data_IF_410050568155
#
_entry.id   IF_410050568155
#
_cell.length_a   1.000
_cell.length_b   1.000
_cell.length_c   1.000
_cell.angle_alpha   90.00
_cell.angle_beta   90.00
_cell.angle_gamma   90.00
#
_symmetry.space_group_name_H-M   'P 1'
#
loop_
_entity.id
_entity.type
_entity.pdbx_description
1 polymer ?
#
# COMPACT_ATOMS: atom_id res chain seq x y z
N UNK A 1 -48.43 -1.42 42.70
CA UNK A 1 -47.81 -2.53 41.86
C UNK A 1 -47.00 -1.75 40.42
N UNK A 2 -46.06 -1.18 40.62
CA UNK A 2 -45.18 -0.47 39.73
C UNK A 2 -44.56 -1.30 39.40
N UNK A 3 -44.00 -1.53 37.75
CA UNK A 3 -42.84 -2.02 36.94
C UNK A 3 -41.45 -1.18 36.47
N UNK A 4 -40.57 -2.16 37.57
CA UNK A 4 -39.16 -1.68 37.74
C UNK A 4 -38.59 -1.39 36.28
N UNK A 5 -37.83 0.15 36.75
CA UNK A 5 -37.31 1.31 35.64
C UNK A 5 -36.04 0.28 35.81
N UNK A 6 -35.23 -0.62 35.05
CA UNK A 6 -33.62 -0.45 34.71
C UNK A 6 -33.49 0.26 33.56
N UNK A 7 -32.63 0.98 34.36
CA UNK A 7 -31.90 1.81 33.47
C UNK A 7 -30.33 1.19 32.99
N UNK A 8 -30.64 1.00 31.82
CA UNK A 8 -29.41 0.09 30.66
C UNK A 8 -28.34 1.18 30.68
N UNK A 9 -26.89 1.13 31.31
CA UNK A 9 -25.79 1.54 31.51
C UNK A 9 -24.89 1.75 30.42
N UNK A 10 -24.76 3.26 29.53
CA UNK A 10 -24.25 2.66 28.18
C UNK A 10 -22.86 2.88 29.08
N UNK A 11 -21.73 2.43 28.10
CA UNK A 11 -20.13 2.32 28.22
C UNK A 11 -19.84 3.59 27.84
N UNK A 12 -19.58 4.34 28.98
CA UNK A 12 -19.28 5.44 28.69
C UNK A 12 -17.64 5.29 27.18
N UNK A 13 -17.11 5.12 26.24
CA UNK A 13 -16.26 4.69 25.03
C UNK A 13 -15.85 6.70 25.35
N UNK A 14 -14.77 6.32 26.00
CA UNK A 14 -13.97 7.90 26.17
C UNK A 14 -13.24 8.54 24.76
N UNK A 15 -13.71 9.67 24.46
CA UNK A 15 -13.10 10.30 23.88
C UNK A 15 -11.41 10.23 23.81
N UNK A 16 -10.80 9.50 22.44
CA UNK A 16 -8.99 9.29 22.18
C UNK A 16 -9.13 10.51 20.95
N UNK A 17 -9.21 11.03 21.27
CA UNK A 17 -8.61 12.65 20.56
C UNK A 17 -7.25 12.09 19.84
N UNK A 18 -6.82 12.27 18.45
CA UNK A 18 -5.83 12.41 17.71
C UNK A 18 -5.17 13.10 17.83
N UNK A 19 -3.74 12.77 18.96
CA UNK A 19 -2.78 13.60 19.32
C UNK A 19 -2.32 13.96 17.69
N UNK A 20 -2.24 12.91 16.95
CA UNK A 20 -1.13 12.88 15.77
C UNK A 20 -1.45 13.89 14.88
N UNK A 21 -2.51 14.70 14.42
CA UNK A 21 -2.95 15.31 12.94
C UNK A 21 -2.26 16.68 13.37
N UNK A 22 -1.83 16.97 14.90
CA UNK A 22 -1.11 18.65 15.05
C UNK A 22 0.01 18.28 14.64
N UNK A 23 1.14 16.97 14.50
CA UNK A 23 2.50 17.20 14.50
C UNK A 23 2.45 17.42 12.88
N UNK A 24 1.64 16.49 12.65
CA UNK A 24 2.14 16.51 10.68
C UNK A 24 2.32 18.00 10.41
N UNK A 25 0.98 18.89 10.40
CA UNK A 25 0.88 20.18 10.01
C UNK A 25 1.73 21.00 10.46
N UNK A 26 2.96 20.54 12.04
CA UNK A 26 3.63 21.75 12.54
C UNK A 26 5.04 21.32 12.19
N UNK A 27 5.15 20.43 11.07
CA UNK A 27 6.69 19.81 10.70
C UNK A 27 6.76 20.95 9.43
N UNK A 28 5.18 20.38 8.58
CA UNK A 28 5.02 21.04 7.08
C UNK A 28 5.32 22.49 7.00
N UNK A 29 4.71 23.31 8.24
CA UNK A 29 4.97 24.65 8.56
C UNK A 29 6.33 25.16 8.42
N UNK A 30 7.21 24.32 9.59
CA UNK A 30 8.64 24.38 9.84
C UNK A 30 9.72 24.69 8.70
N UNK A 31 9.36 23.74 7.39
CA UNK A 31 10.04 23.87 6.74
C UNK A 31 10.09 24.72 5.42
N UNK A 32 8.88 25.21 5.48
CA UNK A 32 8.64 26.88 4.55
C UNK A 32 9.37 28.01 5.11
N UNK A 33 9.06 28.06 6.36
CA UNK A 33 10.02 28.90 6.89
C UNK A 33 11.11 29.04 6.74
N UNK A 34 12.08 28.36 6.99
CA UNK A 34 13.15 28.05 6.77
C UNK A 34 14.21 28.83 4.91
N UNK A 35 13.61 28.42 4.46
CA UNK A 35 13.32 28.57 3.12
C UNK A 35 14.08 30.21 2.68
N UNK A 36 12.90 31.19 3.29
CA UNK A 36 13.32 32.37 2.90
C UNK A 36 13.64 33.77 3.38
N UNK A 37 15.08 32.50 4.26
CA UNK A 37 16.16 33.67 5.11
C UNK A 37 17.53 33.56 4.16
N UNK A 38 17.43 32.91 3.43
CA UNK A 38 19.44 33.23 3.13
C UNK A 38 18.93 33.62 1.51
N UNK A 39 19.26 35.16 1.09
CA UNK A 39 20.06 36.01 0.41
C UNK A 39 21.19 36.09 0.39
N UNK A 40 21.95 35.88 -0.04
CA UNK A 40 23.34 36.59 -0.03
C UNK A 40 23.46 37.42 -0.88
N UNK A 41 23.70 39.06 -0.50
CA UNK A 41 24.22 39.75 -1.44
C UNK A 41 25.31 39.60 -1.75
N UNK A 42 25.67 40.03 -3.33
CA UNK A 42 27.01 39.60 -3.85
C UNK A 42 27.91 41.12 -3.33
N UNK A 43 29.00 40.99 -3.22
CA UNK A 43 29.71 41.93 -3.11
C UNK A 43 31.52 41.61 -3.69
N UNK A 44 31.29 41.49 -4.70
CA UNK A 44 32.89 40.71 -5.46
C UNK A 44 33.96 42.32 -4.75
N UNK A 45 35.32 41.72 -4.71
CA UNK A 45 36.05 42.63 -5.31
C UNK A 45 37.38 41.76 -6.21
N UNK A 46 37.97 41.69 -7.31
CA UNK A 46 39.27 41.37 -8.11
C UNK A 46 40.68 41.50 -7.73
N UNK A 47 40.96 40.04 -8.27
CA UNK A 47 42.76 40.37 -8.39
C UNK A 47 43.31 39.15 -7.43
N UNK A 48 43.84 38.39 -7.88
CA UNK A 48 45.31 38.58 -8.64
C UNK A 48 45.94 37.28 -9.14
N UNK A 49 46.25 36.54 -10.06
CA UNK A 49 47.67 36.00 -10.69
C UNK A 49 47.59 34.25 -9.66
N UNK A 50 47.65 33.11 -11.09
CA UNK A 50 48.29 31.88 -10.81
C UNK A 50 49.78 31.91 -10.82
N UNK A 51 50.57 31.27 -10.48
CA UNK A 51 51.38 30.34 -11.38
C UNK A 51 51.51 29.02 -11.68
N UNK A 52 52.15 28.99 -12.96
CA UNK A 52 52.26 27.52 -12.90
C UNK A 52 53.73 26.42 -12.76
N UNK A 53 53.21 25.43 -13.24
CA UNK A 53 53.91 24.05 -13.26
C UNK A 53 54.43 22.97 -12.18
N UNK A 54 53.96 21.64 -13.08
CA UNK A 54 55.22 21.28 -12.75
C UNK A 54 54.57 19.33 -13.43
N UNK A 55 54.88 19.13 -14.43
CA UNK A 55 55.19 17.45 -14.81
C UNK A 55 55.18 16.49 -14.37
N UNK A 56 54.61 15.57 -15.12
CA UNK A 56 54.39 14.07 -14.49
C UNK A 56 56.35 13.70 -15.27
N UNK A 57 56.44 12.31 -14.56
CA UNK A 57 57.33 11.31 -15.39
C UNK A 57 56.87 10.16 -15.62
N UNK A 58 57.09 9.76 -16.57
CA UNK A 58 56.12 8.42 -17.94
C UNK A 58 57.39 7.73 -17.34
N UNK A 59 56.62 5.89 -17.54
CA UNK A 59 57.66 4.95 -17.98
C UNK A 59 58.06 3.95 -16.70
N UNK A 60 57.59 2.40 -17.40
CA UNK A 60 58.29 1.57 -18.33
C UNK A 60 57.56 -0.07 -17.73
N UNK A 61 57.45 -0.22 -19.36
CA UNK A 61 57.66 -1.41 -20.19
C UNK A 61 57.33 -2.34 -18.98
N UNK A 62 56.25 -3.36 -20.25
CA UNK A 62 56.58 -4.79 -19.97
C UNK A 62 57.86 -5.58 -20.47
N UNK A 63 57.35 -6.89 -19.69
CA UNK A 63 58.23 -7.78 -21.30
C UNK A 63 56.97 -9.17 -21.46
N UNK A 64 57.07 -9.64 -22.92
CA UNK A 64 56.18 -10.83 -23.21
C UNK A 64 56.86 -11.59 -23.03
N UNK A 65 56.38 -13.07 -22.81
CA UNK A 65 56.64 -14.29 -22.90
C UNK A 65 55.58 -15.60 -22.90
N UNK A 66 55.57 -15.82 -24.27
CA UNK A 66 55.30 -16.92 -24.99
C UNK A 66 54.51 -18.22 -24.70
N UNK A 67 53.39 -18.09 -25.68
CA UNK A 67 52.69 -19.49 -26.19
C UNK A 67 52.85 -20.83 -24.88
N UNK A 68 51.66 -21.89 -24.49
CA UNK A 68 51.62 -22.95 -24.71
C UNK A 68 49.75 -23.50 -25.11
N UNK A 69 49.66 -23.68 -26.22
CA UNK A 69 48.56 -24.56 -26.20
C UNK A 69 48.46 -25.71 -25.86
N UNK A 70 47.65 -25.77 -25.01
CA UNK A 70 46.69 -27.39 -24.81
C UNK A 70 45.43 -27.53 -25.11
N UNK A 71 44.65 -27.83 -25.94
CA UNK A 71 43.64 -28.39 -26.05
C UNK A 71 42.71 -29.03 -25.19
N UNK A 72 41.76 -28.92 -24.42
CA UNK A 72 41.08 -29.87 -23.17
C UNK A 72 39.86 -29.67 -23.73
N UNK A 73 38.82 -30.56 -24.15
CA UNK A 73 37.78 -30.46 -24.29
C UNK A 73 37.26 -30.61 -22.76
N UNK A 74 36.02 -29.64 -22.67
CA UNK A 74 35.61 -29.83 -21.21
C UNK A 74 34.18 -30.48 -22.09
N UNK A 75 33.82 -31.50 -20.97
CA UNK A 75 32.16 -31.80 -21.10
C UNK A 75 31.20 -31.14 -20.83
N UNK A 76 30.25 -31.05 -21.79
CA UNK A 76 28.87 -29.82 -21.31
C UNK A 76 28.25 -29.91 -20.29
N UNK A 77 28.33 -28.95 -19.44
CA UNK A 77 27.69 -28.98 -17.86
C UNK A 77 26.21 -29.25 -18.73
N UNK A 78 25.56 -30.01 -18.36
CA UNK A 78 23.68 -30.19 -18.55
C UNK A 78 23.61 -29.27 -17.45
N UNK A 79 22.81 -28.20 -18.14
CA UNK A 79 22.10 -26.89 -17.05
C UNK A 79 20.79 -27.88 -16.84
N UNK A 80 20.89 -28.43 -15.32
CA UNK A 80 19.48 -29.20 -14.52
C UNK A 80 19.43 -28.16 -14.26
N UNK A 81 17.94 -27.98 -15.14
CA UNK A 81 16.99 -27.05 -14.42
C UNK A 81 16.03 -27.97 -13.43
N UNK A 82 16.26 -27.51 -12.03
CA UNK A 82 15.34 -28.07 -11.10
C UNK A 82 14.08 -28.44 -11.42
N UNK A 83 13.18 -29.30 -11.07
CA UNK A 83 11.70 -28.75 -11.73
C UNK A 83 11.39 -28.11 -10.32
N UNK A 84 10.44 -27.26 -11.33
CA UNK A 84 9.60 -26.25 -10.40
C UNK A 84 8.87 -26.70 -8.79
N UNK A 85 9.27 -26.29 -7.90
CA UNK A 85 9.49 -27.06 -6.81
C UNK A 85 7.35 -26.70 -6.78
N UNK A 86 6.76 -27.88 -6.09
CA UNK A 86 5.36 -27.99 -6.29
C UNK A 86 4.75 -26.89 -5.23
N UNK A 87 3.90 -26.00 -6.65
CA UNK A 87 3.20 -24.80 -6.06
C UNK A 87 2.26 -25.70 -5.47
N UNK A 88 2.19 -25.01 -3.68
CA UNK A 88 1.60 -25.67 -2.59
C UNK A 88 -0.35 -24.64 -2.98
N UNK A 89 -0.93 -25.56 -3.27
CA UNK A 89 -2.30 -25.04 -3.59
C UNK A 89 -2.33 -24.50 -2.15
N UNK A 90 -2.74 -22.89 -2.12
CA UNK A 90 -2.99 -22.64 -1.29
C UNK A 90 -4.53 -22.81 -0.85
N UNK A 91 -5.45 -23.73 -1.37
CA UNK A 91 -6.27 -24.02 -1.37
C UNK A 91 -6.60 -24.87 -0.07
N UNK A 92 -6.09 -25.68 0.99
CA UNK A 92 -6.54 -26.33 2.04
C UNK A 92 -7.50 -25.85 3.33
N UNK A 93 -8.60 -25.82 2.92
CA UNK A 93 -10.00 -25.61 3.29
C UNK A 93 -10.20 -24.00 3.35
N UNK A 94 -9.60 -22.93 2.44
CA UNK A 94 -10.17 -21.66 2.50
C UNK A 94 -10.97 -21.68 0.68
N UNK A 95 -10.68 -21.96 -0.17
CA UNK A 95 -11.62 -22.35 -1.63
C UNK A 95 -10.95 -21.08 -2.03
N UNK A 96 -10.27 -20.14 -1.99
CA UNK A 96 -9.81 -19.13 -2.54
C UNK A 96 -9.72 -19.05 -3.95
N UNK A 97 -9.62 -18.66 -5.14
CA UNK A 97 -9.02 -18.98 -6.17
C UNK A 97 -8.78 -17.74 -7.23
N UNK A 98 -7.86 -17.43 -7.84
CA UNK A 98 -7.74 -16.64 -9.34
C UNK A 98 -7.91 -17.26 -10.26
N UNK A 99 -7.94 -18.21 -10.83
CA UNK A 99 -8.35 -19.50 -11.79
C UNK A 99 -9.40 -18.63 -12.35
N UNK A 100 -9.37 -18.31 -13.82
CA UNK A 100 -10.65 -17.92 -14.49
C UNK A 100 -11.54 -18.88 -14.62
N UNK A 101 -11.64 -20.04 -14.56
CA UNK A 101 -12.42 -21.29 -14.38
C UNK A 101 -13.06 -21.88 -13.52
N UNK A 102 -12.65 -21.01 -12.64
CA UNK A 102 -12.94 -21.66 -10.84
C UNK A 102 -14.16 -21.45 -10.83
N UNK A 103 -14.76 -22.37 -10.05
CA UNK A 103 -16.25 -22.67 -9.66
C UNK A 103 -16.53 -21.48 -8.13
N UNK A 104 -17.40 -21.08 -8.23
CA UNK A 104 -17.39 -20.15 -7.36
C UNK A 104 -18.27 -21.20 -6.29
N UNK A 105 -17.52 -21.36 -4.49
CA UNK A 105 -17.35 -22.23 -3.83
C UNK A 105 -17.61 -21.20 -2.27
N UNK A 106 -17.88 -21.75 -1.42
CA UNK A 106 -18.43 -21.41 0.16
C UNK A 106 -16.90 -21.07 0.61
N UNK A 107 -16.74 -19.83 1.21
CA UNK A 107 -15.32 -19.99 2.18
C UNK A 107 -15.03 -20.74 3.12
N UNK A 108 -14.27 -21.79 3.53
CA UNK A 108 -14.28 -22.38 4.29
C UNK A 108 -13.36 -21.41 5.20
N UNK A 109 -12.20 -21.69 6.31
CA UNK A 109 -12.02 -21.33 7.13
C UNK A 109 -10.18 -20.77 6.61
N UNK A 110 -10.70 -19.22 6.39
CA UNK A 110 -9.51 -18.47 5.93
C UNK A 110 -9.09 -17.14 6.76
N UNK A 111 -8.09 -17.08 7.43
CA UNK A 111 -7.46 -15.75 8.23
C UNK A 111 -7.09 -14.98 6.99
N UNK A 112 -7.75 -13.74 7.13
CA UNK A 112 -7.21 -12.82 6.45
C UNK A 112 -6.22 -11.68 7.10
N UNK A 113 -5.39 -11.53 6.49
CA UNK A 113 -4.68 -10.09 7.29
C UNK A 113 -4.88 -8.74 6.79
N UNK A 114 -5.44 -8.06 7.06
CA UNK A 114 -5.47 -6.39 6.65
C UNK A 114 -4.26 -5.94 7.46
N UNK A 115 -3.61 -5.10 6.30
CA UNK A 115 -2.27 -4.00 6.67
C UNK A 115 -2.78 -3.04 5.74
N UNK A 116 -2.21 -2.01 6.67
CA UNK A 116 -2.33 -0.68 6.32
C UNK A 116 -2.19 0.69 6.88
N UNK A 117 -2.43 2.11 6.40
CA UNK A 117 -2.20 3.25 7.08
C UNK A 117 -3.50 3.49 8.00
N UNK A 118 -3.83 4.75 8.55
CA UNK A 118 -5.18 4.73 8.52
C UNK A 118 -6.45 4.66 7.24
N UNK A 119 -5.82 4.67 6.32
CA UNK A 119 -7.15 4.69 5.18
C UNK A 119 -7.24 2.95 5.30
N UNK A 120 -6.55 1.91 5.78
CA UNK A 120 -6.55 0.44 5.74
C UNK A 120 -6.86 0.67 7.14
N UNK A 121 -7.11 1.45 8.37
CA UNK A 121 -7.92 1.55 9.46
C UNK A 121 -8.83 1.86 9.32
N UNK A 122 -9.82 2.90 8.26
CA UNK A 122 -10.96 2.98 8.14
C UNK A 122 -11.45 1.39 7.46
N UNK A 123 -11.01 0.64 6.43
CA UNK A 123 -11.36 -0.53 5.88
C UNK A 123 -11.00 -1.56 6.87
N UNK A 124 -10.60 -1.51 7.86
CA UNK A 124 -10.52 -2.41 8.90
C UNK A 124 -11.48 -2.61 9.60
N UNK A 125 -12.14 -1.52 9.89
CA UNK A 125 -13.33 -1.09 10.92
C UNK A 125 -14.62 -1.39 10.26
N UNK A 126 -14.55 -0.95 8.79
CA UNK A 126 -15.64 -1.13 8.02
C UNK A 126 -16.10 -2.57 7.98
N UNK A 127 -14.57 -3.48 7.56
CA UNK A 127 -14.62 -5.01 7.64
C UNK A 127 -15.27 -5.99 8.93
N UNK A 128 -15.15 -5.46 9.86
CA UNK A 128 -15.45 -5.77 11.00
C UNK A 128 -16.81 -5.99 11.50
N UNK A 129 -17.28 -4.81 10.89
CA UNK A 129 -18.61 -4.69 11.10
C UNK A 129 -19.47 -5.03 9.80
N UNK A 130 -18.88 -5.50 8.83
CA UNK A 130 -19.69 -6.01 7.60
C UNK A 130 -19.08 -7.56 7.64
N UNK A 131 -18.14 -8.28 7.63
CA UNK A 131 -17.53 -9.79 7.63
C UNK A 131 -19.05 -10.70 8.69
N UNK A 132 -20.03 -11.25 8.29
CA UNK A 132 -20.66 -12.20 9.47
C UNK A 132 -19.34 -13.47 10.08
N UNK A 133 -19.75 -13.23 11.23
CA UNK A 133 -19.01 -14.37 11.91
C UNK A 133 -19.24 -15.69 11.46
N UNK A 134 -19.97 -15.89 10.64
CA UNK A 134 -19.98 -17.37 9.69
C UNK A 134 -19.66 -16.95 8.33
N UNK A 135 -19.14 -16.44 7.88
CA UNK A 135 -18.27 -15.92 7.09
C UNK A 135 -17.46 -17.10 6.80
N UNK A 136 -16.53 -17.68 7.22
CA UNK A 136 -15.51 -18.70 7.24
C UNK A 136 -13.83 -17.31 7.22
N UNK A 137 -14.57 -15.97 7.01
CA UNK A 137 -13.81 -15.34 7.20
C UNK A 137 -13.14 -14.40 8.52
N UNK A 138 -12.08 -15.02 8.76
CA UNK A 138 -11.11 -14.22 10.12
C UNK A 138 -10.08 -13.64 9.85
N UNK A 139 -10.77 -12.18 10.25
CA UNK A 139 -10.20 -11.04 10.15
C UNK A 139 -8.76 -10.83 10.71
N UNK A 140 -7.88 -10.39 10.37
CA UNK A 140 -6.53 -9.81 11.54
C UNK A 140 -6.52 -8.66 10.69
N UNK A 141 -6.27 -7.34 11.86
CA UNK A 141 -5.79 -6.32 11.45
C UNK A 141 -4.84 -5.78 12.29
N UNK A 142 -3.59 -5.36 11.05
CA UNK A 142 -2.82 -5.01 11.45
C UNK A 142 -2.24 -3.42 11.17
N UNK A 143 -3.08 -2.26 11.58
CA UNK A 143 -2.56 -1.11 10.73
C UNK A 143 -1.97 -0.09 11.28
N UNK A 144 -1.65 0.57 11.25
CA UNK A 144 -0.78 1.63 11.45
C UNK A 144 -0.59 3.20 11.34
N UNK A 145 -1.71 3.93 11.46
CA UNK A 145 -1.98 5.28 10.97
C UNK A 145 -0.31 6.22 10.69
N UNK A 146 -0.63 6.64 10.07
CA UNK A 146 0.46 7.71 9.56
C UNK A 146 2.08 7.10 8.73
N UNK A 147 1.69 5.77 8.82
CA UNK A 147 2.78 5.03 7.99
C UNK A 147 2.57 5.04 6.61
N UNK A 148 3.32 4.40 5.75
CA UNK A 148 3.92 4.10 4.46
C UNK A 148 5.19 3.64 4.30
N UNK A 149 5.20 3.59 2.42
CA UNK A 149 6.28 2.70 2.29
C UNK A 149 7.39 3.51 2.34
N UNK A 150 7.41 4.92 2.16
CA UNK A 150 8.24 6.36 1.47
C UNK A 150 9.19 5.96 2.94
N UNK A 151 9.20 6.36 4.16
CA UNK A 151 9.41 6.71 5.38
C UNK A 151 9.82 5.42 6.17
N UNK A 152 10.99 4.18 5.07
CA UNK A 152 10.94 3.06 6.05
C UNK A 152 11.45 3.36 7.39
N UNK A 153 12.60 4.15 7.56
CA UNK A 153 13.15 4.47 9.07
C UNK A 153 12.13 4.17 10.43
N UNK A 154 10.64 5.50 10.09
CA UNK A 154 9.81 5.28 10.43
C UNK A 154 8.67 4.30 11.10
N UNK A 155 8.34 3.31 9.95
CA UNK A 155 7.92 2.09 10.01
C UNK A 155 8.49 0.99 8.99
N UNK A 156 9.07 0.44 9.69
CA UNK A 156 8.99 -1.32 8.10
C UNK A 156 8.59 -1.99 8.10
N UNK A 157 7.20 -1.48 7.21
CA UNK A 157 6.39 -2.45 6.95
C UNK A 157 6.93 -3.76 6.29
N UNK A 158 8.12 -4.30 5.79
CA UNK A 158 8.60 -5.40 4.88
C UNK A 158 8.87 -6.45 6.51
N UNK A 159 9.71 -5.71 7.44
CA UNK A 159 9.99 -6.59 8.88
C UNK A 159 8.44 -6.92 9.70
N UNK A 160 7.71 -6.25 9.61
CA UNK A 160 6.56 -6.55 10.64
C UNK A 160 5.33 -7.31 9.73
N UNK A 161 4.96 -7.29 8.12
CA UNK A 161 4.84 -8.30 7.43
C UNK A 161 5.11 -9.56 7.27
N UNK A 162 6.46 -9.83 7.28
CA UNK A 162 7.21 -10.92 7.52
C UNK A 162 7.44 -11.70 9.01
N UNK A 163 6.96 -10.37 10.47
CA UNK A 163 6.63 -11.30 11.42
C UNK A 163 4.91 -11.76 11.59
N UNK A 164 3.87 -10.88 10.71
CA UNK A 164 2.83 -11.51 10.69
C UNK A 164 2.41 -12.14 10.32
N UNK A 165 3.25 -12.31 8.82
CA UNK A 165 2.80 -13.81 7.60
C UNK A 165 3.40 -14.86 8.78
N UNK A 166 4.44 -15.30 9.51
CA UNK A 166 4.67 -16.20 10.16
C UNK A 166 3.59 -16.25 11.58
N UNK A 167 3.28 -15.25 12.11
CA UNK A 167 2.37 -15.28 13.40
C UNK A 167 1.14 -15.98 13.11
N UNK A 168 0.20 -15.30 11.62
CA UNK A 168 -1.27 -15.22 11.40
C UNK A 168 -1.37 -16.29 10.61
N UNK A 169 -0.40 -16.77 9.50
CA UNK A 169 0.07 -17.63 8.55
C UNK A 169 -1.22 -17.84 7.55
N UNK A 170 -1.74 -16.12 7.14
CA UNK A 170 -3.20 -15.97 6.50
C UNK A 170 -3.14 -16.52 5.02
N UNK A 171 -4.30 -16.79 4.67
CA UNK A 171 -4.19 -17.07 3.33
C UNK A 171 -4.80 -15.91 2.28
N UNK A 172 -5.00 -14.95 2.90
CA UNK A 172 -5.07 -13.63 2.05
C UNK A 172 -4.53 -12.50 2.78
N UNK A 173 -3.80 -11.38 2.41
CA UNK A 173 -3.24 -10.42 2.57
C UNK A 173 -3.95 -9.25 2.17
N UNK A 174 -4.45 -8.42 2.48
CA UNK A 174 -5.22 -7.76 2.46
C UNK A 174 -4.40 -6.18 2.64
N UNK A 175 -4.02 -5.39 1.37
CA UNK A 175 -3.14 -4.25 1.79
C UNK A 175 -4.06 -2.70 1.49
N UNK A 176 -4.19 -2.02 2.09
CA UNK A 176 -4.91 -0.44 2.25
C UNK A 176 -3.50 0.45 3.10
N UNK A 177 -2.94 0.69 1.89
CA UNK A 177 -1.23 1.35 2.48
C UNK A 177 -1.20 2.54 1.26
N UNK A 178 -0.81 3.47 1.49
CA UNK A 178 -0.14 4.52 0.88
C UNK A 178 -0.47 5.85 1.09
N UNK A 179 -1.43 6.22 1.80
CA UNK A 179 -2.09 7.65 1.93
C UNK A 179 -1.12 8.73 2.56
N UNK A 180 0.41 8.06 2.86
CA UNK A 180 0.88 9.40 3.02
C UNK A 180 2.40 8.94 2.21
N UNK A 181 2.28 8.29 1.32
CA UNK A 181 3.70 7.88 0.58
C UNK A 181 3.69 9.58 -0.50
N UNK A 182 2.58 10.12 -1.06
CA UNK A 182 3.02 11.40 -1.71
C UNK A 182 4.14 12.50 -1.05
N UNK A 183 5.36 11.43 -1.07
CA UNK A 183 6.73 12.42 -0.80
C UNK A 183 8.12 12.38 -1.09
N UNK A 184 9.03 12.69 -1.28
CA UNK A 184 10.03 12.42 -1.91
C UNK A 184 10.54 11.40 -0.79
N UNK A 185 11.27 10.32 -1.39
CA UNK A 185 12.33 9.44 -0.69
C UNK A 185 13.60 8.65 -0.06
N UNK A 186 14.51 8.56 0.35
CA UNK A 186 15.70 8.11 -0.08
C UNK A 186 15.70 6.91 -0.57
N UNK A 187 16.86 6.41 -1.59
CA UNK A 187 17.18 5.61 -2.00
C UNK A 187 18.97 5.60 -2.33
N UNK A 188 19.61 4.50 -1.72
CA UNK A 188 20.87 4.15 -1.13
C UNK A 188 21.76 5.89 -0.96
N UNK A 189 21.18 6.46 0.02
CA UNK A 189 21.38 7.78 0.61
C UNK A 189 20.91 8.75 -0.12
N UNK A 190 20.09 8.68 -0.93
CA UNK A 190 19.97 9.70 -1.91
C UNK A 190 18.51 10.48 -2.04
N UNK A 191 18.51 11.43 -1.70
CA UNK A 191 16.88 11.64 -2.20
C UNK A 191 16.66 12.25 -3.19
N UNK A 192 15.37 11.40 -3.30
CA UNK A 192 14.33 11.05 -4.75
C UNK A 192 12.89 12.28 -4.81
N UNK A 193 13.01 13.11 -5.52
CA UNK A 193 11.83 13.58 -5.50
C UNK A 193 10.21 12.63 -6.02
N UNK A 194 9.29 13.17 -5.12
CA UNK A 194 7.89 12.70 -5.66
C UNK A 194 7.77 12.60 -7.34
N UNK A 195 7.45 11.08 -7.67
CA UNK A 195 6.37 11.18 -8.80
C UNK A 195 7.84 11.33 -10.12
N UNK A 196 9.36 11.50 -9.72
CA UNK A 196 10.28 11.15 -10.60
C UNK A 196 10.41 9.77 -11.26
N UNK A 197 10.86 9.53 -12.60
CA UNK A 197 11.23 8.29 -13.14
C UNK A 197 11.66 7.40 -11.77
N UNK A 198 12.59 7.93 -11.18
CA UNK A 198 13.34 7.05 -10.68
C UNK A 198 13.00 6.87 -8.86
N UNK A 199 11.96 7.76 -8.50
CA UNK A 199 10.86 8.03 -7.53
C UNK A 199 10.09 6.40 -8.22
N UNK A 200 9.15 6.83 -8.82
CA UNK A 200 8.34 5.96 -9.33
C UNK A 200 9.22 4.06 -9.14
N UNK A 201 10.21 3.87 -10.16
CA UNK A 201 11.22 2.28 -9.90
C UNK A 201 11.25 2.23 -8.92
N UNK A 202 11.80 2.84 -7.82
CA UNK A 202 12.23 2.68 -6.34
C UNK A 202 10.82 2.14 -5.40
N UNK A 203 9.69 2.92 -5.91
CA UNK A 203 8.36 2.63 -5.05
C UNK A 203 7.85 1.51 -5.74
N UNK A 204 7.75 1.52 -6.97
CA UNK A 204 7.46 -0.02 -7.46
C UNK A 204 7.96 -1.19 -6.67
N UNK A 205 9.49 -1.17 -7.09
CA UNK A 205 9.91 -2.01 -5.78
C UNK A 205 9.69 -2.48 -4.45
N UNK A 206 8.90 -1.43 -4.01
CA UNK A 206 8.66 -1.51 -2.74
C UNK A 206 7.26 -2.48 -2.64
N UNK A 207 6.43 -1.63 -3.80
CA UNK A 207 5.42 -2.83 -3.20
C UNK A 207 5.51 -3.55 -4.04
N UNK A 208 6.15 -4.19 -4.70
CA UNK A 208 6.17 -5.44 -5.14
C UNK A 208 6.93 -6.08 -4.30
N UNK A 209 7.85 -6.01 -3.39
CA UNK A 209 8.57 -6.55 -2.43
C UNK A 209 7.44 -7.46 -1.45
N UNK A 210 6.51 -6.12 -0.99
CA UNK A 210 5.50 -6.54 -0.44
C UNK A 210 4.61 -7.68 -0.94
N UNK A 211 4.40 -7.76 -1.87
CA UNK A 211 3.34 -8.49 -2.62
C UNK A 211 3.90 -10.06 -2.65
N UNK A 212 5.32 -9.67 -2.90
CA UNK A 212 6.09 -11.11 -3.29
C UNK A 212 6.73 -12.04 -2.00
N UNK A 213 6.51 -10.85 -0.95
CA UNK A 213 6.75 -11.34 0.54
C UNK A 213 5.28 -12.22 0.88
N UNK A 214 4.43 -11.42 0.88
CA UNK A 214 3.03 -12.15 1.21
C UNK A 214 2.80 -13.19 0.11
N UNK A 215 3.14 -13.68 -0.96
CA UNK A 215 2.42 -14.25 -1.72
C UNK A 215 3.66 -15.64 -1.88
N UNK A 216 4.96 -15.16 -1.23
CA UNK A 216 5.80 -16.40 -1.23
C UNK A 216 5.41 -17.30 -0.03
N UNK A 217 4.82 -17.11 1.01
CA UNK A 217 3.76 -17.97 1.76
C UNK A 217 2.82 -19.03 1.37
N UNK A 218 2.13 -18.42 0.33
CA UNK A 218 1.16 -19.60 -0.53
C UNK A 218 -0.19 -18.59 -0.32
N UNK A 219 -0.33 -17.32 0.63
CA UNK A 219 -1.10 -16.67 0.39
C UNK A 219 -1.64 -15.83 -0.26
N UNK A 220 -2.58 -15.43 -1.01
CA UNK A 220 -2.80 -14.83 -2.28
C UNK A 220 -2.42 -13.12 -1.47
N UNK A 221 -2.51 -12.06 -2.36
CA UNK A 221 -2.46 -10.92 -2.01
C UNK A 221 -3.48 -9.68 -2.94
N UNK A 222 -4.17 -9.12 -2.41
CA UNK A 222 -5.07 -7.80 -2.72
C UNK A 222 -4.26 -6.58 -2.35
N UNK A 223 -4.22 -6.07 -3.34
CA UNK A 223 -4.27 -4.19 -2.86
C UNK A 223 -5.41 -3.67 -3.35
N UNK A 224 -5.61 -3.08 -2.28
CA UNK A 224 -6.77 -1.66 -2.43
C UNK A 224 -6.25 -0.60 -2.52
N UNK A 225 -6.43 0.31 -3.68
CA UNK A 225 -6.29 1.59 -4.14
C UNK A 225 -6.51 1.94 -3.01
N UNK A 226 -6.98 3.53 -3.79
CA UNK A 226 -6.49 5.16 -2.66
C UNK A 226 -7.80 5.60 -3.56
N UNK A 227 -8.68 6.13 -2.82
CA UNK A 227 -9.78 6.77 -3.38
C UNK A 227 -9.25 8.62 -3.69
N UNK A 228 -9.71 9.01 -4.34
CA UNK A 228 -10.33 11.02 -5.09
C UNK A 228 -10.08 11.16 -3.40
N UNK A 229 -9.30 12.15 -3.50
CA UNK A 229 -9.02 13.28 -2.60
C UNK A 229 -9.84 14.56 -2.58
N UNK A 230 -9.88 15.21 -1.67
CA UNK A 230 -10.34 16.72 -1.96
C UNK A 230 -9.56 17.75 -2.51
N UNK A 231 -8.38 17.49 -1.62
CA UNK A 231 -7.34 18.41 -2.97
C UNK A 231 -6.35 17.86 -3.81
N UNK A 232 -6.59 18.56 -4.93
CA UNK A 232 -6.60 17.93 -6.32
C UNK A 232 -5.03 17.58 -6.66
N UNK A 233 -3.85 18.06 -6.15
CA UNK A 233 -2.77 17.52 -5.84
C UNK A 233 -2.65 16.49 -5.45
N UNK A 234 -3.07 16.08 -4.06
CA UNK A 234 -2.54 15.39 -3.55
C UNK A 234 -3.76 13.75 -4.11
N UNK A 235 -4.97 14.36 -4.86
CA UNK A 235 -5.58 13.43 -5.35
C UNK A 235 -4.78 12.46 -6.74
N UNK A 236 -3.58 13.58 -7.47
CA UNK A 236 -3.01 13.47 -8.85
C UNK A 236 -2.06 12.56 -7.91
N UNK A 237 -1.23 12.32 -6.57
CA UNK A 237 -0.44 11.74 -6.38
C UNK A 237 -1.12 10.53 -6.12
N UNK A 238 -2.21 10.28 -5.39
CA UNK A 238 -3.04 8.81 -5.16
C UNK A 238 -2.97 7.96 -6.59
N UNK A 239 -3.83 8.95 -7.46
CA UNK A 239 -3.56 8.37 -9.22
C UNK A 239 -2.67 7.47 -9.40
N UNK A 240 -1.34 8.40 -8.80
CA UNK A 240 -0.01 7.96 -9.39
C UNK A 240 0.31 6.62 -8.80
N UNK A 241 0.01 6.57 -7.49
CA UNK A 241 0.29 5.39 -6.64
C UNK A 241 -0.95 4.23 -6.98
N UNK A 242 -2.13 4.48 -7.62
CA UNK A 242 -2.70 3.44 -8.15
C UNK A 242 -2.61 2.69 -8.83
N UNK A 243 -1.57 3.67 -9.87
CA UNK A 243 -1.28 2.82 -11.14
C UNK A 243 0.40 2.40 -11.04
N UNK A 244 0.83 2.27 -9.69
CA UNK A 244 1.75 1.67 -9.33
C UNK A 244 1.42 0.21 -8.51
N UNK A 245 0.50 0.54 -8.10
CA UNK A 245 -0.17 -1.09 -7.27
C UNK A 245 -0.77 -1.51 -8.23
N UNK A 246 -1.89 -1.31 -9.25
CA UNK A 246 -2.05 -2.05 -10.14
C UNK A 246 -0.79 -2.90 -11.15
N UNK A 247 0.43 -2.11 -11.35
CA UNK A 247 1.26 -3.11 -12.01
C UNK A 247 2.22 -3.99 -11.26
N UNK A 248 2.11 -3.57 -10.20
CA UNK A 248 2.96 -4.64 -8.94
C UNK A 248 2.05 -5.87 -8.88
N UNK A 249 0.95 -5.72 -9.10
CA UNK A 249 -0.51 -6.74 -8.58
C UNK A 249 -0.52 -7.46 -9.97
N UNK A 250 -0.31 -6.81 -11.25
CA UNK A 250 -0.65 -7.41 -12.75
C UNK A 250 0.64 -8.17 -12.95
N UNK A 251 1.79 -8.15 -11.95
CA UNK A 251 3.25 -8.84 -12.61
C UNK A 251 3.37 -9.75 -11.54
N UNK A 252 2.19 -10.28 -10.59
CA UNK A 252 2.00 -10.97 -9.30
C UNK A 252 0.94 -12.26 -10.00
N UNK A 253 0.81 -13.53 -10.40
CA UNK A 253 -0.29 -14.34 -10.74
C UNK A 253 -1.04 -14.77 -9.80
N UNK A 254 -0.52 -14.60 -8.21
CA UNK A 254 -1.31 -14.93 -7.05
C UNK A 254 -1.69 -13.66 -6.22
N UNK A 255 -1.58 -12.03 -7.07
CA UNK A 255 -2.03 -11.03 -6.39
C UNK A 255 -3.12 -10.37 -7.56
N UNK A 256 -4.01 -9.97 -6.86
CA UNK A 256 -4.79 -9.02 -7.47
C UNK A 256 -5.15 -7.28 -6.96
N UNK A 257 -5.75 -6.73 -7.70
CA UNK A 257 -6.00 -4.93 -7.13
C UNK A 257 -7.48 -4.55 -6.80
N UNK A 258 -8.06 -3.82 -6.42
CA UNK A 258 -8.80 -3.19 -6.79
C UNK A 258 -9.25 -1.81 -6.30
N UNK A 259 -9.18 -1.45 -7.22
CA UNK A 259 -9.78 0.73 -7.46
C UNK A 259 -10.53 0.50 -6.18
N UNK A 260 -10.71 1.78 -5.91
CA UNK A 260 -11.68 2.23 -5.21
C UNK A 260 -12.03 3.37 -6.08
N UNK A 261 -11.14 4.15 -6.72
CA UNK A 261 -11.36 5.73 -7.17
C UNK A 261 -12.91 5.59 -7.80
N UNK A 262 -13.41 5.00 -8.49
CA UNK A 262 -14.49 5.15 -8.85
C UNK A 262 -15.73 5.12 -8.06
N UNK A 263 -15.54 4.43 -7.08
CA UNK A 263 -16.61 4.01 -5.84
C UNK A 263 -16.65 5.61 -5.20
N UNK A 264 -16.07 6.09 -4.99
CA UNK A 264 -16.09 7.38 -3.68
C UNK A 264 -15.74 8.92 -4.99
N UNK A 265 -16.11 8.52 -6.18
CA UNK A 265 -15.40 10.11 -7.55
C UNK A 265 -17.37 9.98 -7.78
N UNK A 266 -17.73 11.54 -7.58
CA UNK A 266 -18.59 11.72 -8.41
C UNK A 266 -18.49 11.77 -9.94
N UNK A 267 -20.26 12.14 -10.26
CA UNK A 267 -20.46 12.15 -11.94
C UNK A 267 -19.54 12.63 -12.74
N UNK A 268 -18.24 13.40 -12.25
CA UNK A 268 -17.50 13.96 -13.17
C UNK A 268 -16.15 13.35 -12.93
N UNK A 269 -16.23 12.31 -11.98
CA UNK A 269 -14.64 11.98 -11.13
C UNK A 269 -14.13 12.47 -10.25
N UNK A 270 -14.72 13.69 -9.86
CA UNK A 270 -14.12 14.74 -8.93
C UNK A 270 -14.35 14.38 -7.05
N UNK A 271 -13.93 14.57 -6.25
CA UNK A 271 -14.25 14.46 -4.91
C UNK A 271 -15.50 14.76 -4.54
N UNK A 272 -16.54 14.07 -4.32
CA UNK A 272 -17.98 14.04 -3.84
C UNK A 272 -17.46 13.61 -1.87
N UNK A 273 -17.91 14.33 -0.71
CA UNK A 273 -18.08 14.69 0.59
C UNK A 273 -19.28 13.29 1.20
N UNK A 274 -19.88 13.52 0.02
CA UNK A 274 -21.60 13.18 0.49
C UNK A 274 -22.19 12.51 -0.76
N UNK A 275 -23.08 11.57 -0.65
CA UNK A 275 -23.74 11.03 -1.79
C UNK A 275 -25.06 10.01 -1.11
N UNK A 276 -25.89 9.49 -2.05
CA UNK A 276 -26.55 8.25 -1.68
C UNK A 276 -26.50 7.22 -0.73
N UNK A 277 -27.12 6.82 0.23
CA UNK A 277 -26.26 5.57 0.45
C UNK A 277 -27.61 4.70 0.84
N UNK A 278 -27.84 3.57 -0.14
CA UNK A 278 -29.05 3.37 0.16
C UNK A 278 -30.40 3.80 -0.01
N UNK A 279 -30.77 5.30 -1.29
CA UNK A 279 -31.28 5.88 -1.03
C UNK A 279 -31.36 7.05 0.03
N UNK A 280 -30.35 7.25 1.29
CA UNK A 280 -30.49 8.14 2.01
C UNK A 280 -29.14 9.27 1.89
N UNK A 281 -29.50 9.79 2.55
CA UNK A 281 -28.02 11.25 1.75
C UNK A 281 -26.90 11.07 3.09
N UNK A 282 -26.41 10.62 2.67
CA UNK A 282 -25.02 10.00 3.50
C UNK A 282 -23.62 10.71 3.67
N UNK A 283 -22.77 10.87 4.73
CA UNK A 283 -21.63 11.59 4.66
C UNK A 283 -20.69 10.34 4.29
N UNK A 284 -19.83 10.19 3.27
CA UNK A 284 -19.29 9.33 2.76
C UNK A 284 -17.62 9.62 3.35
N UNK A 285 -16.80 11.00 2.82
CA UNK A 285 -15.67 11.34 3.78
C UNK A 285 -15.73 12.03 4.21
N UNK A 286 -14.67 12.10 5.48
CA UNK A 286 -14.69 12.78 7.13
C UNK A 286 -13.95 14.60 6.26
N UNK A 287 -14.28 15.12 7.06
CA UNK A 287 -13.93 16.34 6.81
C UNK A 287 -12.89 17.41 7.00
N UNK A 288 -11.50 16.42 6.80
CA UNK A 288 -10.23 16.44 6.35
C UNK A 288 -10.41 16.07 4.92
N UNK A 289 -11.42 15.88 4.16
CA UNK A 289 -11.17 15.39 2.94
C UNK A 289 -10.13 14.35 2.45
N UNK A 290 -10.01 13.17 3.40
CA UNK A 290 -8.71 11.96 3.26
C UNK A 290 -9.33 11.11 3.57
N UNK A 291 -9.86 10.92 4.63
CA UNK A 291 -10.64 9.84 5.78
C UNK A 291 -11.83 9.63 5.53
N UNK A 292 -12.34 8.18 5.11
CA UNK A 292 -13.69 7.78 5.06
C UNK A 292 -14.43 8.52 6.41
N UNK A 293 -15.68 8.98 6.17
CA UNK A 293 -16.54 8.62 7.40
C UNK A 293 -16.96 7.11 7.64
N UNK A 294 -17.60 6.90 9.19
CA UNK A 294 -18.28 5.73 9.24
C UNK A 294 -19.29 5.77 8.14
N UNK A 295 -19.81 6.10 7.66
CA UNK A 295 -21.05 5.40 6.27
C UNK A 295 -19.77 5.09 5.20
N UNK A 296 -18.77 6.40 4.83
CA UNK A 296 -17.88 5.83 3.69
C UNK A 296 -17.21 4.38 3.81
N UNK A 297 -16.66 4.32 5.42
CA UNK A 297 -16.18 2.76 5.67
C UNK A 297 -17.08 1.61 5.64
N UNK A 298 -18.36 1.39 5.89
CA UNK A 298 -19.30 0.73 5.41
C UNK A 298 -19.44 0.29 3.79
N UNK A 299 -19.24 1.47 3.53
CA UNK A 299 -19.54 1.49 1.67
C UNK A 299 -18.13 1.16 1.26
N UNK A 300 -16.95 1.45 1.67
CA UNK A 300 -16.00 0.80 0.78
C UNK A 300 -16.05 -1.15 1.42
N UNK A 301 -16.06 -1.11 2.75
CA UNK A 301 -16.22 -2.47 3.31
C UNK A 301 -17.01 -3.33 2.22
N UNK A 302 -18.14 -3.01 2.12
CA UNK A 302 -19.19 -3.58 1.35
C UNK A 302 -19.03 -3.92 -0.13
N UNK A 303 -17.99 -2.89 -0.58
CA UNK A 303 -17.37 -3.38 -1.93
C UNK A 303 -16.64 -3.67 -1.91
N UNK A 304 -15.05 -4.23 -0.98
CA UNK A 304 -14.02 -4.75 -0.72
C UNK A 304 -14.44 -6.26 -0.53
N UNK A 305 -15.56 -6.12 0.01
CA UNK A 305 -15.88 -7.84 0.15
C UNK A 305 -16.67 -8.33 -0.69
N UNK A 306 -17.66 -7.77 -1.52
CA UNK A 306 -17.79 -7.81 -2.65
C UNK A 306 -16.83 -8.17 -3.62
N UNK A 307 -15.87 -7.64 -4.09
CA UNK A 307 -15.09 -7.72 -4.79
C UNK A 307 -13.63 -8.65 -4.40
N UNK A 308 -13.45 -9.05 -3.05
CA UNK A 308 -13.30 -10.71 -2.80
C UNK A 308 -13.93 -11.44 -3.27
N UNK A 309 -15.45 -11.40 -3.11
CA UNK A 309 -16.07 -12.66 -3.48
C UNK A 309 -16.12 -12.96 -5.02
N UNK A 310 -16.07 -12.04 -5.70
CA UNK A 310 -15.87 -11.86 -7.30
C UNK A 310 -14.51 -12.41 -8.03
N UNK A 311 -13.38 -11.68 -7.38
CA UNK A 311 -12.33 -12.11 -7.39
C UNK A 311 -11.44 -13.44 -7.53
N UNK A 312 -11.83 -13.89 -5.93
CA UNK A 312 -11.35 -14.93 -5.54
C UNK A 312 -12.37 -16.77 -5.69
N UNK A 313 -13.56 -16.18 -6.07
CA UNK A 313 -14.66 -17.36 -7.11
C UNK A 313 -14.97 -18.05 -5.55
N UNK A 314 -15.39 -16.86 -4.31
CA UNK A 314 -15.88 -16.97 -3.26
C UNK A 314 -17.57 -16.84 -2.91
N UNK A 315 -18.57 -17.70 -2.42
CA UNK A 315 -19.82 -16.84 -1.76
C UNK A 315 -19.53 -16.36 -0.43
N UNK A 316 -19.12 -14.87 -0.75
CA UNK A 316 -19.24 -13.77 0.39
C UNK A 316 -19.88 -12.93 -0.06
N UNK A 317 -20.85 -12.48 1.29
CA UNK A 317 -22.00 -11.16 0.96
C UNK A 317 -21.74 -10.57 2.63
N UNK A 318 -21.68 -9.08 2.04
CA UNK A 318 -21.59 -8.03 3.50
C UNK A 318 -22.83 -8.56 4.23
N UNK A 319 -22.60 -8.41 5.80
CA UNK A 319 -23.92 -8.35 6.30
C UNK A 319 -24.80 -7.24 6.18
N UNK A 320 -24.40 -5.99 6.43
CA UNK A 320 -25.31 -4.93 6.22
C UNK A 320 -24.93 -3.86 4.73
N UNK A 321 -25.39 -4.79 3.98
CA UNK A 321 -24.51 -3.99 2.43
C UNK A 321 -25.24 -1.98 2.75
N UNK A 322 -24.41 -1.38 2.62
CA UNK A 322 -24.13 -0.20 1.97
C UNK A 322 -23.52 0.46 0.74
N UNK A 323 -24.47 0.77 -0.07
CA UNK A 323 -24.16 1.10 -1.50
C UNK A 323 -24.26 2.73 -1.74
N UNK A 324 -23.40 3.06 -2.48
CA UNK A 324 -23.98 4.76 -3.23
C UNK A 324 -25.04 4.24 -4.37
N UNK A 325 -26.17 5.07 -4.37
CA UNK A 325 -27.16 4.95 -5.14
C UNK A 325 -27.37 6.02 -6.08
N UNK A 326 -26.37 7.23 -5.74
CA UNK A 326 -26.57 8.87 -6.25
C UNK A 326 -25.51 9.70 -5.39
N UNK A 327 -25.54 10.67 -6.17
CA UNK A 327 -24.70 11.58 -6.21
C UNK A 327 -25.68 13.00 -5.78
N UNK A 328 -25.57 13.91 -4.61
CA UNK A 328 -26.15 15.07 -4.43
C UNK A 328 -26.26 16.26 -5.33
#
# INVERSE_FOLDING_TARGET
>A
MGPDGRAQRRPAWGLRLSLGLVLVALLATAVTVSSQLRRPTSTAPAGTTAPAGTTAPAGTTAPAGTDRTTSGSAPGAASTTAPPAPRRSVSDGCGLSLAADASTVAVGHCTVLEVGDSLGNDLGWGLQRHLSPTSGLNLVQEDVSSTGLVVRSYYDWPAHLATDLRRYHPQLVLFSLGGNDEQGMYVGGSAVPFGTAAWKRAYLARVSDLVREATATGAYALWVGMPVMQQPGFSAGMALLDSLYQEAASANPTAAYVSVWKLFSGPGGQFEPAGLVNGAPSQLRASDGVHYSYTGEDVLATYVIRRISSIFHVRLAPRYPATITGWG
#
